data_IF_838070750495
#
_entry.id   IF_838070750495
#
_cell.length_a   1.000
_cell.length_b   1.000
_cell.length_c   1.000
_cell.angle_alpha   90.00
_cell.angle_beta   90.00
_cell.angle_gamma   90.00
#
_symmetry.space_group_name_H-M   'P 1'
#
loop_
_entity.id
_entity.type
_entity.pdbx_description
1 polymer ?
#
# COMPACT_ATOMS: atom_id res chain seq x y z
N UNK A 1 49.92 -112.69 -36.64
CA UNK A 1 51.26 -111.81 -37.61
C UNK A 1 50.27 -110.51 -37.60
N UNK A 2 51.20 -109.26 -36.98
CA UNK A 2 51.33 -108.29 -37.03
C UNK A 2 50.52 -107.90 -38.87
N UNK A 3 50.11 -106.91 -38.87
CA UNK A 3 50.19 -105.45 -38.64
C UNK A 3 48.59 -104.55 -39.90
N UNK A 4 48.46 -103.55 -39.24
CA UNK A 4 48.64 -102.24 -39.35
C UNK A 4 47.19 -101.18 -38.88
N UNK A 5 47.40 -100.66 -38.06
CA UNK A 5 46.19 -99.27 -37.72
C UNK A 5 46.61 -98.26 -38.76
N UNK A 6 45.59 -97.59 -39.65
CA UNK A 6 45.59 -96.54 -40.09
C UNK A 6 44.41 -95.35 -39.25
N UNK A 7 45.30 -94.79 -38.60
CA UNK A 7 45.03 -93.67 -37.81
C UNK A 7 44.41 -92.71 -39.40
N UNK A 8 42.89 -92.35 -39.37
CA UNK A 8 42.66 -91.23 -40.43
C UNK A 8 42.35 -89.93 -39.25
N UNK A 9 43.86 -89.48 -40.03
CA UNK A 9 43.53 -87.45 -39.10
C UNK A 9 42.12 -87.36 -40.01
N UNK A 10 41.42 -86.86 -38.58
CA UNK A 10 40.45 -85.43 -39.39
C UNK A 10 41.40 -84.39 -39.33
N UNK A 11 41.51 -83.74 -40.50
CA UNK A 11 41.61 -82.45 -40.81
C UNK A 11 40.76 -81.91 -40.55
N UNK A 12 41.09 -80.83 -39.71
CA UNK A 12 39.99 -79.94 -38.85
C UNK A 12 40.23 -78.76 -39.92
N UNK A 13 39.44 -78.72 -40.99
CA UNK A 13 39.71 -77.65 -41.62
C UNK A 13 37.60 -77.11 -41.33
N UNK A 14 37.43 -75.97 -41.19
CA UNK A 14 36.26 -75.51 -41.31
C UNK A 14 35.41 -75.72 -42.59
N UNK A 15 34.31 -75.91 -42.89
CA UNK A 15 33.80 -76.29 -43.56
C UNK A 15 33.17 -75.03 -44.48
N UNK A 16 33.16 -74.68 -45.48
CA UNK A 16 32.64 -73.43 -46.27
C UNK A 16 31.69 -73.01 -45.31
N UNK A 17 30.10 -73.61 -45.17
CA UNK A 17 29.26 -73.03 -44.66
C UNK A 17 29.80 -72.30 -43.45
N UNK A 18 30.28 -72.94 -42.57
CA UNK A 18 30.69 -72.55 -40.79
C UNK A 18 31.62 -71.59 -40.92
N UNK A 19 32.05 -71.43 -41.71
CA UNK A 19 33.11 -69.56 -42.05
C UNK A 19 32.17 -68.48 -42.46
N UNK A 20 30.87 -69.08 -43.62
CA UNK A 20 30.10 -68.27 -44.20
C UNK A 20 28.79 -67.70 -42.67
N UNK A 21 28.34 -68.85 -42.19
CA UNK A 21 27.61 -68.29 -41.25
C UNK A 21 28.13 -67.47 -39.78
N UNK A 22 29.27 -68.05 -40.18
CA UNK A 22 30.21 -66.87 -38.64
C UNK A 22 30.71 -65.63 -39.39
N UNK A 23 30.79 -65.22 -40.56
CA UNK A 23 30.96 -64.84 -40.94
C UNK A 23 29.79 -63.45 -41.17
N UNK A 24 28.20 -64.23 -41.43
CA UNK A 24 27.31 -63.55 -41.44
C UNK A 24 27.02 -62.82 -39.92
N UNK A 25 26.98 -63.86 -38.82
CA UNK A 25 26.76 -63.42 -37.79
C UNK A 25 27.64 -62.10 -36.94
N UNK A 26 28.72 -62.55 -37.23
CA UNK A 26 29.95 -60.87 -36.77
C UNK A 26 29.43 -59.93 -37.93
N UNK A 27 29.12 -59.83 -38.59
CA UNK A 27 29.02 -58.85 -39.68
C UNK A 27 27.49 -57.92 -39.15
N UNK A 28 26.33 -59.34 -38.98
CA UNK A 28 25.10 -58.72 -38.72
C UNK A 28 24.99 -57.82 -37.37
N UNK A 29 26.37 -58.34 -36.05
CA UNK A 29 26.65 -57.99 -34.68
C UNK A 29 27.28 -57.05 -34.73
N UNK A 30 27.69 -56.62 -35.51
CA UNK A 30 28.64 -55.10 -35.94
C UNK A 30 27.44 -54.38 -36.48
N UNK A 31 27.07 -54.29 -37.35
CA UNK A 31 25.77 -53.54 -37.75
C UNK A 31 24.36 -53.01 -36.94
N UNK A 32 24.53 -54.17 -36.19
CA UNK A 32 23.48 -54.05 -34.79
C UNK A 32 23.86 -52.70 -33.77
N UNK A 33 25.52 -53.30 -33.35
CA UNK A 33 25.68 -52.23 -32.48
C UNK A 33 25.90 -50.74 -33.24
N UNK A 34 26.55 -51.05 -34.36
CA UNK A 34 26.89 -49.41 -34.92
C UNK A 34 25.37 -48.87 -35.01
N UNK A 35 24.34 -49.49 -35.70
CA UNK A 35 22.43 -49.15 -35.69
C UNK A 35 21.98 -48.73 -33.75
N UNK A 36 22.68 -49.43 -32.67
CA UNK A 36 22.22 -48.66 -31.62
C UNK A 36 23.19 -47.93 -31.12
N UNK A 37 24.41 -47.51 -31.84
CA UNK A 37 25.14 -46.64 -31.19
C UNK A 37 24.32 -45.13 -31.76
N UNK A 38 24.34 -45.40 -33.44
CA UNK A 38 23.49 -44.01 -33.58
C UNK A 38 22.15 -43.97 -33.32
N UNK A 39 21.18 -44.89 -33.23
CA UNK A 39 20.46 -44.51 -32.28
C UNK A 39 19.85 -43.56 -30.91
N UNK A 40 21.36 -44.29 -30.39
CA UNK A 40 21.89 -43.65 -28.95
C UNK A 40 22.27 -42.24 -29.29
N UNK A 41 23.03 -42.11 -29.84
CA UNK A 41 23.17 -40.46 -30.20
C UNK A 41 22.18 -39.79 -30.86
N UNK A 42 21.12 -40.17 -31.25
CA UNK A 42 19.96 -38.90 -32.22
C UNK A 42 19.39 -39.11 -30.82
N UNK A 43 19.06 -40.13 -29.89
CA UNK A 43 18.21 -39.67 -28.60
C UNK A 43 18.79 -38.74 -27.58
N UNK A 44 20.48 -38.74 -27.63
CA UNK A 44 21.26 -37.96 -26.97
C UNK A 44 21.37 -36.76 -27.31
N UNK A 45 21.07 -36.17 -29.04
CA UNK A 45 21.19 -34.85 -29.33
C UNK A 45 19.92 -34.31 -29.18
N UNK A 46 18.55 -35.25 -29.17
CA UNK A 46 17.24 -34.41 -29.35
C UNK A 46 17.25 -34.67 -28.06
N UNK A 47 17.69 -34.75 -26.42
CA UNK A 47 17.66 -34.52 -25.57
C UNK A 47 18.33 -33.68 -25.32
N UNK A 48 19.68 -32.94 -25.90
CA UNK A 48 20.31 -32.00 -25.61
C UNK A 48 19.51 -30.56 -26.21
N UNK A 49 19.03 -30.62 -27.71
CA UNK A 49 18.17 -29.79 -28.46
C UNK A 49 17.28 -29.20 -27.17
N UNK A 50 16.31 -30.75 -27.01
CA UNK A 50 15.44 -30.09 -25.66
C UNK A 50 15.35 -29.53 -24.69
N UNK A 51 16.64 -29.46 -23.81
CA UNK A 51 17.16 -29.09 -22.41
C UNK A 51 17.58 -27.50 -22.99
N UNK A 52 18.32 -27.64 -24.20
CA UNK A 52 18.65 -26.24 -24.64
C UNK A 52 17.15 -25.08 -24.73
N UNK A 53 16.01 -26.24 -25.26
CA UNK A 53 14.96 -25.07 -25.84
C UNK A 53 14.49 -24.59 -24.20
N UNK A 54 14.36 -25.69 -23.22
CA UNK A 54 13.41 -25.48 -22.30
C UNK A 54 14.54 -24.42 -21.65
N UNK A 55 15.68 -24.24 -21.42
CA UNK A 55 16.85 -23.02 -20.79
C UNK A 55 16.75 -22.21 -21.74
N UNK A 56 16.33 -21.78 -22.58
CA UNK A 56 16.36 -20.73 -23.64
C UNK A 56 14.78 -20.05 -22.93
N UNK A 57 13.75 -20.94 -22.89
CA UNK A 57 12.60 -20.60 -22.54
C UNK A 57 12.64 -20.03 -20.61
N UNK A 58 13.18 -20.47 -20.52
CA UNK A 58 13.56 -20.32 -18.76
C UNK A 58 13.82 -18.90 -18.39
N UNK A 59 15.25 -18.91 -19.43
CA UNK A 59 15.90 -17.57 -19.64
C UNK A 59 15.15 -16.38 -19.79
N UNK A 60 13.95 -16.67 -21.18
CA UNK A 60 13.24 -15.76 -21.96
C UNK A 60 11.90 -15.32 -20.85
N UNK A 61 11.44 -16.21 -20.03
CA UNK A 61 10.62 -15.67 -18.92
C UNK A 61 11.23 -14.92 -18.24
N UNK A 62 12.32 -15.07 -17.43
CA UNK A 62 13.27 -14.08 -16.84
C UNK A 62 13.20 -12.89 -17.09
N UNK A 63 13.94 -13.13 -18.42
CA UNK A 63 14.23 -11.58 -18.73
C UNK A 63 13.10 -10.40 -19.13
N UNK A 64 11.94 -11.32 -19.19
CA UNK A 64 9.98 -10.71 -19.54
C UNK A 64 10.12 -10.04 -18.27
N UNK A 65 9.79 -10.74 -16.86
CA UNK A 65 9.94 -10.07 -15.87
C UNK A 65 10.77 -9.38 -15.22
N UNK A 66 12.22 -9.65 -15.29
CA UNK A 66 12.68 -8.29 -15.21
C UNK A 66 12.77 -6.69 -16.09
N UNK A 67 12.13 -6.92 -16.81
CA UNK A 67 11.94 -5.58 -17.88
C UNK A 67 10.50 -5.56 -17.28
N UNK A 68 9.27 -5.94 -17.23
CA UNK A 68 8.16 -6.10 -16.16
C UNK A 68 8.70 -5.20 -15.11
N UNK A 69 9.31 -5.56 -14.10
CA UNK A 69 9.50 -5.02 -12.95
C UNK A 69 10.28 -3.79 -12.92
N UNK A 70 11.68 -3.58 -13.47
CA UNK A 70 12.04 -2.73 -13.82
C UNK A 70 11.03 -1.47 -14.39
N UNK A 71 10.00 -2.06 -15.58
CA UNK A 71 9.64 -0.62 -15.94
C UNK A 71 8.26 0.07 -15.39
N UNK A 72 7.64 -0.86 -13.87
CA UNK A 72 6.64 -0.79 -13.25
C UNK A 72 7.40 0.10 -12.22
N UNK A 73 8.41 -0.32 -11.80
CA UNK A 73 9.35 0.73 -10.80
C UNK A 73 9.22 2.16 -11.24
N UNK A 74 10.14 2.15 -12.28
CA UNK A 74 11.02 3.65 -12.69
C UNK A 74 9.33 3.99 -13.61
N UNK A 75 8.65 3.49 -13.76
CA UNK A 75 7.25 4.50 -13.96
C UNK A 75 6.27 4.99 -13.40
N UNK A 76 6.13 3.51 -12.18
CA UNK A 76 5.35 4.39 -11.35
C UNK A 76 5.79 4.90 -10.15
N UNK A 77 7.12 5.11 -10.00
CA UNK A 77 7.83 5.51 -8.73
C UNK A 77 7.62 8.01 -9.47
N UNK A 78 8.51 7.47 -10.74
CA UNK A 78 8.23 9.19 -11.38
C UNK A 78 6.65 9.76 -10.60
N UNK A 79 5.71 8.86 -11.16
CA UNK A 79 4.00 9.27 -11.12
C UNK A 79 3.79 9.66 -9.67
N UNK A 80 4.72 8.69 -8.71
CA UNK A 80 4.30 8.79 -7.45
C UNK A 80 4.80 9.82 -6.83
N UNK A 81 6.08 9.81 -6.95
CA UNK A 81 7.07 11.54 -6.85
C UNK A 81 5.92 12.73 -7.59
N UNK A 82 5.52 12.52 -8.39
CA UNK A 82 4.88 13.94 -9.25
C UNK A 82 3.50 14.00 -8.52
N UNK A 83 3.11 12.84 -7.81
CA UNK A 83 2.04 13.09 -7.31
C UNK A 83 2.09 13.78 -5.74
N UNK A 84 3.61 13.46 -5.09
CA UNK A 84 3.55 14.33 -3.89
C UNK A 84 4.15 15.45 -4.01
N UNK A 85 4.61 15.90 -5.26
CA UNK A 85 5.51 17.28 -5.25
C UNK A 85 4.19 17.92 -5.13
N UNK A 86 2.82 17.48 -6.56
CA UNK A 86 1.42 18.41 -6.41
C UNK A 86 0.81 18.74 -4.90
N UNK A 87 0.97 17.23 -4.24
CA UNK A 87 0.06 17.08 -2.66
C UNK A 87 0.83 18.41 -1.99
N UNK A 88 1.99 18.18 -1.68
CA UNK A 88 2.97 19.14 -0.77
C UNK A 88 2.74 20.62 -1.44
N UNK A 89 2.99 21.30 -2.96
CA UNK A 89 2.96 22.05 -3.18
C UNK A 89 1.25 22.69 -2.87
N UNK A 90 0.16 22.08 -2.90
CA UNK A 90 -0.91 22.35 -2.61
C UNK A 90 -1.02 22.68 -1.24
N UNK A 91 -0.20 21.92 -0.04
CA UNK A 91 -0.20 22.48 1.14
C UNK A 91 0.49 23.74 1.44
N UNK A 92 1.15 23.78 0.69
CA UNK A 92 2.65 24.84 0.64
C UNK A 92 1.52 26.11 0.29
N UNK A 93 0.77 26.08 -0.62
CA UNK A 93 -0.20 27.47 -0.97
C UNK A 93 -1.35 27.61 -0.06
N UNK A 94 -2.13 26.42 -0.01
CA UNK A 94 -2.94 26.76 1.29
C UNK A 94 -2.46 27.45 2.85
N UNK A 95 -1.33 26.88 3.00
CA UNK A 95 -0.65 27.44 4.30
C UNK A 95 -0.14 29.05 3.98
N UNK A 96 0.01 29.64 3.15
CA UNK A 96 0.25 30.90 2.24
C UNK A 96 -1.03 31.76 2.54
N UNK A 97 -1.76 30.68 1.68
CA UNK A 97 -3.38 31.39 1.74
C UNK A 97 -3.70 31.90 2.90
N UNK A 98 -3.71 31.11 4.13
CA UNK A 98 -3.71 30.71 5.71
C UNK A 98 -3.44 31.63 6.57
N UNK A 99 -2.61 32.73 6.14
CA UNK A 99 -2.35 34.07 6.47
C UNK A 99 -3.04 35.62 5.93
N UNK A 100 -3.69 35.26 5.00
CA UNK A 100 -4.59 36.49 4.12
C UNK A 100 -5.27 36.50 5.69
N UNK A 101 -5.54 38.14 6.14
CA UNK A 101 -6.20 38.57 6.89
C UNK A 101 -7.88 38.86 7.06
N UNK A 102 -8.30 38.01 6.04
CA UNK A 102 -9.77 38.01 6.21
C UNK A 102 -10.39 36.33 5.72
N UNK A 103 -11.67 36.35 6.49
CA UNK A 103 -12.13 34.78 6.29
C UNK A 103 -12.85 34.51 5.04
N UNK A 104 -13.36 35.75 4.65
CA UNK A 104 -14.01 35.37 3.43
C UNK A 104 -12.99 34.75 2.35
N UNK A 105 -12.43 35.52 2.28
CA UNK A 105 -11.07 35.36 1.27
C UNK A 105 -10.45 33.43 1.43
N UNK A 106 -10.38 33.93 2.48
CA UNK A 106 -9.65 32.31 2.91
C UNK A 106 -10.52 30.41 2.32
N UNK A 107 -11.74 31.06 3.04
CA UNK A 107 -12.57 30.20 3.14
C UNK A 107 -12.99 30.13 2.13
N UNK A 108 -13.04 31.02 1.01
CA UNK A 108 -13.13 30.73 -0.84
C UNK A 108 -11.98 29.53 -1.18
N UNK A 109 -11.03 30.50 -0.88
CA UNK A 109 -9.93 29.44 -1.34
C UNK A 109 -9.61 28.20 -0.79
N UNK A 110 -10.18 28.27 1.23
CA UNK A 110 -10.74 26.42 1.23
C UNK A 110 -11.47 25.42 0.51
N UNK A 111 -12.56 26.22 0.09
CA UNK A 111 -13.37 25.64 -0.86
C UNK A 111 -13.07 25.29 -2.32
N UNK A 112 -12.78 26.36 -2.91
CA UNK A 112 -11.81 25.77 -4.15
C UNK A 112 -10.81 24.21 -4.05
N UNK A 113 -10.14 24.35 -2.90
CA UNK A 113 -9.23 23.53 -2.44
C UNK A 113 -10.00 21.87 -1.83
N UNK A 114 -11.26 22.07 -2.15
CA UNK A 114 -12.38 20.74 -1.89
C UNK A 114 -12.98 20.75 -0.57
N UNK A 115 -12.18 21.53 0.54
CA UNK A 115 -13.08 22.00 1.95
C UNK A 115 -14.39 22.13 1.63
N UNK A 116 -15.43 21.45 2.25
CA UNK A 116 -17.02 21.75 2.81
C UNK A 116 -16.90 22.70 3.51
N UNK A 117 -17.15 23.85 2.91
CA UNK A 117 -16.96 24.93 4.54
C UNK A 117 -18.58 25.52 4.31
N UNK A 118 -19.52 25.14 5.54
CA UNK A 118 -21.03 25.82 5.88
C UNK A 118 -20.77 27.25 6.15
N UNK A 119 -22.14 27.64 6.16
CA UNK A 119 -22.83 29.06 6.13
C UNK A 119 -22.53 29.87 7.19
N UNK A 120 -21.60 30.81 7.46
CA UNK A 120 -21.03 31.31 9.01
C UNK A 120 -19.87 30.43 9.33
N UNK A 121 -19.29 29.86 8.90
CA UNK A 121 -18.10 28.68 9.47
C UNK A 121 -16.65 29.88 9.45
N UNK A 122 -15.75 29.70 10.27
CA UNK A 122 -14.84 30.08 10.22
C UNK A 122 -13.55 29.63 10.43
N UNK A 123 -12.69 29.45 9.40
CA UNK A 123 -11.09 29.22 9.78
C UNK A 123 -10.30 30.27 10.05
N UNK A 124 -9.18 30.30 11.38
CA UNK A 124 -8.57 31.35 11.60
C UNK A 124 -7.35 30.98 10.55
N UNK A 125 -6.39 31.89 11.09
CA UNK A 125 -4.84 31.71 10.17
C UNK A 125 -3.96 31.03 10.48
N UNK A 126 -3.61 30.49 9.46
CA UNK A 126 -2.23 29.61 9.73
C UNK A 126 -2.66 28.26 9.81
N UNK A 127 -4.14 27.86 9.78
CA UNK A 127 -4.24 26.29 9.84
C UNK A 127 -3.82 25.73 8.47
N UNK A 128 -3.54 24.08 8.78
CA UNK A 128 -3.02 23.54 7.92
C UNK A 128 -3.99 22.61 7.54
N UNK A 129 -3.65 21.74 6.03
CA UNK A 129 -4.83 20.93 6.04
C UNK A 129 -3.77 19.66 4.93
N UNK A 130 -4.33 18.54 5.19
CA UNK A 130 -3.76 17.26 4.59
C UNK A 130 -5.01 16.54 3.66
N UNK A 131 -4.62 16.55 2.61
CA UNK A 131 -5.68 16.27 1.62
C UNK A 131 -7.00 16.35 1.56
N UNK A 132 -7.49 18.02 1.85
CA UNK A 132 -8.20 19.15 1.88
C UNK A 132 -9.41 18.53 1.73
N UNK A 133 -9.60 17.57 0.45
CA UNK A 133 -10.90 17.20 0.00
C UNK A 133 -11.69 16.48 0.97
N UNK A 134 -10.90 15.97 1.80
CA UNK A 134 -12.44 15.08 2.90
C UNK A 134 -13.02 15.45 3.89
N UNK A 135 -12.35 17.00 3.64
CA UNK A 135 -12.47 18.11 5.24
C UNK A 135 -14.12 18.56 5.00
N UNK A 136 -14.95 18.47 6.08
CA UNK A 136 -15.95 18.92 6.33
C UNK A 136 -16.47 19.72 6.95
N UNK A 137 -16.61 20.85 7.45
CA UNK A 137 -16.97 21.74 8.52
C UNK A 137 -18.71 22.66 8.44
N UNK A 138 -19.47 21.85 9.18
CA UNK A 138 -20.80 22.79 9.63
C UNK A 138 -20.91 24.28 9.94
N UNK A 139 -22.22 24.32 9.40
CA UNK A 139 -22.41 25.82 9.49
C UNK A 139 -22.24 26.55 10.70
N UNK A 140 -21.63 28.10 11.11
CA UNK A 140 -21.72 28.27 12.50
C UNK A 140 -20.76 28.00 13.26
N UNK A 141 -19.93 27.24 12.47
CA UNK A 141 -18.70 26.75 13.37
C UNK A 141 -17.33 27.60 13.42
N UNK A 142 -16.17 27.07 14.20
CA UNK A 142 -15.14 28.12 14.32
C UNK A 142 -14.32 27.29 14.82
N UNK A 143 -13.10 27.31 13.96
CA UNK A 143 -11.71 26.75 13.83
C UNK A 143 -10.95 27.99 14.10
N UNK A 144 -9.83 27.36 15.50
CA UNK A 144 -9.06 28.34 16.13
C UNK A 144 -7.58 28.68 14.79
N UNK A 145 -6.89 29.54 15.17
CA UNK A 145 -5.45 29.75 14.48
C UNK A 145 -4.84 28.39 14.72
N UNK A 146 -4.02 27.79 13.54
CA UNK A 146 -2.83 26.99 13.40
C UNK A 146 -3.23 25.92 14.17
N UNK A 147 -4.90 25.45 13.81
CA UNK A 147 -4.72 23.78 13.81
C UNK A 147 -4.29 22.98 12.60
N UNK A 148 -4.21 22.17 12.78
CA UNK A 148 -3.84 20.68 12.18
C UNK A 148 -5.14 20.02 11.89
N UNK A 149 -5.80 20.02 10.35
CA UNK A 149 -6.81 18.80 10.13
C UNK A 149 -6.48 18.02 8.81
N UNK A 150 -6.19 16.99 9.29
CA UNK A 150 -5.65 16.07 8.97
C UNK A 150 -7.28 14.95 7.75
N UNK A 151 -6.75 15.28 6.43
CA UNK A 151 -7.88 14.62 5.40
C UNK A 151 -7.35 13.44 4.73
N UNK A 152 -6.59 12.87 5.36
CA UNK A 152 -6.28 11.74 4.82
C UNK A 152 -7.22 10.79 4.92
N UNK A 153 -7.62 10.69 5.77
CA UNK A 153 -9.41 9.88 5.74
C UNK A 153 -10.42 11.09 5.72
N UNK A 154 -11.98 11.07 5.93
CA UNK A 154 -12.90 11.64 6.16
C UNK A 154 -12.75 12.40 7.62
N UNK A 155 -12.94 13.65 7.47
CA UNK A 155 -12.71 14.44 8.68
C UNK A 155 -14.36 15.42 8.48
N UNK A 156 -14.98 15.11 9.36
CA UNK A 156 -16.06 15.74 9.85
C UNK A 156 -16.54 16.31 10.81
N UNK A 157 -16.60 17.78 10.91
CA UNK A 157 -16.47 19.28 11.95
C UNK A 157 -18.09 19.47 12.08
N UNK A 158 -19.06 18.97 12.65
CA UNK A 158 -20.15 19.67 13.09
C UNK A 158 -21.09 20.96 13.10
N UNK A 159 -21.95 21.54 13.14
CA UNK A 159 -22.31 22.45 13.37
C UNK A 159 -22.41 23.10 14.74
N UNK A 160 -21.93 24.74 14.60
CA UNK A 160 -22.08 25.14 16.30
C UNK A 160 -20.94 24.61 16.77
N UNK A 161 -19.74 24.06 16.26
CA UNK A 161 -18.81 23.50 16.82
C UNK A 161 -17.72 24.48 16.89
N UNK A 162 -17.04 24.71 18.49
CA UNK A 162 -15.93 25.69 18.39
C UNK A 162 -14.47 24.61 18.61
N UNK A 163 -13.71 24.63 17.90
CA UNK A 163 -12.23 24.74 17.75
C UNK A 163 -11.67 25.36 18.12
N UNK A 164 -10.73 25.30 19.35
CA UNK A 164 -10.01 26.15 19.94
C UNK A 164 -8.65 26.03 19.19
N UNK A 165 -7.51 27.14 19.66
CA UNK A 165 -6.47 26.92 18.68
C UNK A 165 -5.41 26.11 19.30
N UNK A 166 -4.86 25.56 17.81
CA UNK A 166 -3.59 24.85 17.82
C UNK A 166 -4.22 23.35 18.19
N UNK A 167 -5.02 23.01 17.75
CA UNK A 167 -5.65 21.77 18.12
C UNK A 167 -5.45 20.81 16.70
N UNK A 168 -4.51 19.76 16.97
CA UNK A 168 -3.91 19.16 16.35
C UNK A 168 -5.21 17.69 16.14
N UNK A 169 -5.53 17.59 14.88
CA UNK A 169 -6.71 16.44 14.41
C UNK A 169 -5.93 15.31 13.45
N UNK A 170 -5.76 14.51 13.99
CA UNK A 170 -5.31 13.04 12.86
C UNK A 170 -6.29 12.47 12.40
N UNK A 171 -6.25 11.79 10.89
CA UNK A 171 -6.69 10.38 10.51
C UNK A 171 -6.19 9.22 10.26
N UNK A 172 -4.77 10.20 10.23
CA UNK A 172 -3.86 8.80 9.67
C UNK A 172 -2.55 8.40 10.53
N UNK A 173 -2.25 7.32 10.80
CA UNK A 173 -1.11 6.74 11.86
C UNK A 173 -0.69 5.61 10.98
N UNK A 174 0.88 5.19 12.12
CA UNK A 174 1.26 3.66 11.04
C UNK A 174 1.02 2.81 12.27
N UNK A 175 0.91 1.56 11.80
CA UNK A 175 0.55 0.65 12.51
C UNK A 175 1.72 0.18 12.83
N UNK A 176 2.39 0.18 14.36
CA UNK A 176 3.67 -0.50 14.96
C UNK A 176 3.67 -1.60 14.98
N UNK A 177 2.88 -2.36 14.91
CA UNK A 177 2.67 -3.95 14.63
C UNK A 177 2.99 -4.73 13.51
N UNK A 178 2.89 -3.60 12.32
CA UNK A 178 3.06 -4.15 11.43
C UNK A 178 4.10 -4.48 10.57
N UNK A 179 5.12 -5.15 10.29
CA UNK A 179 5.88 -5.31 9.70
C UNK A 179 6.30 -4.24 8.24
N UNK A 180 5.51 -3.48 8.08
CA UNK A 180 6.08 -3.04 6.90
C UNK A 180 5.90 -1.64 7.07
N UNK A 181 5.32 -1.42 8.69
CA UNK A 181 4.35 -0.22 9.30
C UNK A 181 3.71 0.64 8.16
N UNK A 182 3.02 -0.01 7.37
CA UNK A 182 1.91 0.45 6.84
C UNK A 182 0.94 1.69 7.46
N UNK A 183 0.71 2.79 6.71
CA UNK A 183 -0.25 3.20 7.26
C UNK A 183 -2.05 3.21 7.71
N UNK A 184 -2.33 3.34 9.21
CA UNK A 184 -3.68 2.87 9.20
C UNK A 184 -4.57 3.96 9.47
N UNK A 185 -5.84 4.68 8.59
CA UNK A 185 -6.76 5.49 8.67
C UNK A 185 -7.87 5.13 8.99
N UNK A 186 -8.79 6.22 9.85
CA UNK A 186 -9.59 6.15 10.39
C UNK A 186 -10.33 7.50 10.91
N UNK A 187 -11.93 7.76 10.54
CA UNK A 187 -12.24 8.58 10.09
C UNK A 187 -12.67 9.46 11.55
N UNK A 188 -12.62 10.87 11.56
CA UNK A 188 -12.86 11.22 13.03
C UNK A 188 -14.16 12.08 12.57
N UNK A 189 -14.81 12.09 13.38
CA UNK A 189 -16.21 12.28 13.34
C UNK A 189 -16.14 13.50 14.78
N UNK A 190 -16.50 14.48 14.59
CA UNK A 190 -16.93 16.07 15.50
C UNK A 190 -18.11 16.29 15.64
N UNK A 191 -19.40 16.35 16.43
CA UNK A 191 -20.66 16.24 16.29
C UNK A 191 -20.83 17.73 16.25
N UNK A 192 -22.24 18.39 16.72
CA UNK A 192 -22.91 19.43 16.72
C UNK A 192 -22.76 20.09 18.44
N UNK A 193 -22.25 21.18 18.45
CA UNK A 193 -22.09 22.24 19.46
C UNK A 193 -20.72 21.69 20.58
N UNK A 194 -19.89 20.87 19.89
CA UNK A 194 -18.96 20.58 20.22
C UNK A 194 -17.45 21.91 20.09
N UNK A 195 -17.04 21.47 22.23
CA UNK A 195 -16.07 22.92 22.10
C UNK A 195 -14.89 21.65 22.43
N UNK A 196 -14.25 21.65 21.61
CA UNK A 196 -12.38 21.18 21.48
C UNK A 196 -11.24 22.84 22.33
N UNK A 197 -11.20 22.29 23.64
CA UNK A 197 -10.13 23.14 24.02
C UNK A 197 -8.97 23.77 23.28
N UNK A 198 -7.91 24.40 23.70
CA UNK A 198 -6.55 24.69 22.38
C UNK A 198 -5.43 23.74 23.32
N UNK A 199 -4.52 23.26 22.17
CA UNK A 199 -3.41 22.25 22.21
C UNK A 199 -4.16 20.79 22.12
N UNK A 200 -5.58 20.38 22.33
CA UNK A 200 -6.13 19.20 22.50
C UNK A 200 -5.53 18.50 20.84
N UNK A 201 -5.44 16.92 21.05
CA UNK A 201 -5.05 16.04 19.96
C UNK A 201 -6.51 15.29 19.62
N UNK A 202 -6.66 14.80 18.92
CA UNK A 202 -7.77 13.93 18.56
C UNK A 202 -6.75 12.97 17.63
N UNK A 203 -7.06 11.41 17.81
CA UNK A 203 -6.17 10.25 17.29
C UNK A 203 -7.34 9.64 15.97
N UNK A 204 -6.67 9.08 14.90
CA UNK A 204 -7.78 8.31 14.14
C UNK A 204 -8.62 7.80 14.20
N UNK A 205 -9.97 7.66 13.69
CA UNK A 205 -11.05 6.64 14.15
C UNK A 205 -11.97 7.43 15.40
N UNK A 206 -11.73 8.30 15.97
CA UNK A 206 -12.33 9.05 16.99
C UNK A 206 -13.83 9.86 16.62
N UNK A 207 -14.84 9.32 17.43
CA UNK A 207 -16.20 10.44 17.41
C UNK A 207 -16.16 10.85 18.42
N UNK A 208 -16.10 12.15 18.10
CA UNK A 208 -16.59 12.75 19.04
C UNK A 208 -18.11 13.60 19.39
N UNK A 209 -18.75 12.57 20.26
CA UNK A 209 -20.32 13.32 20.34
C UNK A 209 -21.16 14.34 20.40
N UNK A 210 -21.99 14.99 20.23
CA UNK A 210 -22.66 16.36 20.27
C UNK A 210 -22.47 17.00 21.91
N UNK A 211 -22.14 18.01 21.98
CA UNK A 211 -22.04 18.87 22.60
C UNK A 211 -21.24 18.65 23.60
N UNK A 212 -20.04 17.44 23.38
CA UNK A 212 -18.93 16.81 24.24
C UNK A 212 -18.24 18.57 24.25
N UNK A 213 -17.31 18.10 25.38
CA UNK A 213 -16.02 18.87 25.73
C UNK A 213 -14.74 18.37 25.87
N UNK A 214 -13.95 18.75 24.72
CA UNK A 214 -12.57 18.21 25.01
C UNK A 214 -11.54 19.45 25.67
N UNK A 215 -10.85 18.94 27.05
CA UNK A 215 -10.40 19.76 27.90
C UNK A 215 -8.92 20.33 27.41
N UNK A 216 -8.58 21.04 27.18
CA UNK A 216 -7.14 22.16 26.65
C UNK A 216 -6.31 21.11 26.75
N UNK A 217 -5.50 20.73 26.04
CA UNK A 217 -3.96 20.12 26.26
C UNK A 217 -4.53 18.65 25.91
N UNK A 218 -5.93 18.11 26.16
CA UNK A 218 -6.18 16.31 26.02
C UNK A 218 -5.71 15.92 25.20
N UNK A 219 -5.41 14.75 24.95
CA UNK A 219 -4.78 13.44 24.06
C UNK A 219 -6.38 12.86 24.03
N UNK A 220 -7.13 12.77 22.94
CA UNK A 220 -8.37 11.94 22.70
C UNK A 220 -8.11 10.54 21.89
N UNK A 221 -7.94 9.42 22.49
CA UNK A 221 -7.65 8.44 21.83
C UNK A 221 -8.59 7.24 21.79
N UNK A 222 -9.76 7.62 22.22
CA UNK A 222 -11.36 7.08 22.45
C UNK A 222 -12.28 7.61 22.15
N UNK A 223 -13.11 7.44 21.15
CA UNK A 223 -14.75 7.92 21.40
C UNK A 223 -14.96 8.85 22.45
N UNK A 224 -16.02 9.57 22.58
CA UNK A 224 -16.34 10.46 23.20
C UNK A 224 -17.90 10.54 23.37
N UNK A 225 -18.81 10.83 24.53
CA UNK A 225 -19.71 10.22 24.47
C UNK A 225 -20.72 11.64 24.55
N UNK A 226 -21.76 11.69 24.00
CA UNK A 226 -22.43 13.39 23.96
C UNK A 226 -22.58 13.51 25.48
N UNK A 227 -22.66 14.90 25.46
CA UNK A 227 -22.70 16.07 26.47
C UNK A 227 -21.34 15.43 27.46
N UNK A 228 -20.21 14.36 27.21
CA UNK A 228 -19.41 14.19 28.16
C UNK A 228 -18.27 15.20 28.10
N UNK A 229 -17.59 15.71 29.72
CA UNK A 229 -16.51 16.36 28.98
C UNK A 229 -15.15 15.40 29.44
N UNK A 230 -14.13 15.66 28.56
CA UNK A 230 -12.99 14.78 28.75
C UNK A 230 -11.46 15.27 28.88
N UNK A 231 -10.89 14.74 29.63
CA UNK A 231 -9.47 15.93 29.65
C UNK A 231 -8.50 14.54 30.33
N UNK A 232 -7.27 15.36 29.97
CA UNK A 232 -5.99 14.51 30.28
C UNK A 232 -5.16 14.01 29.00
N UNK A 233 -3.80 13.38 29.59
CA UNK A 233 -3.49 12.46 28.65
C UNK A 233 -2.92 10.52 29.32
N UNK A 234 -3.73 10.10 28.43
CA UNK A 234 -4.65 9.86 27.86
C UNK A 234 -6.01 10.79 28.44
N UNK A 235 -7.12 11.22 27.06
CA UNK A 235 -8.30 11.72 27.73
C UNK A 235 -9.04 10.98 28.87
N UNK A 236 -9.69 10.84 30.02
CA UNK A 236 -11.03 10.22 30.61
C UNK A 236 -11.78 11.23 30.80
N UNK A 237 -13.20 10.88 31.51
CA UNK A 237 -14.27 11.44 31.69
C UNK A 237 -14.30 12.49 32.60
N UNK A 238 -14.32 13.43 33.20
CA UNK A 238 -13.84 14.46 34.31
C UNK A 238 -15.30 14.94 34.38
N UNK A 239 -16.56 14.71 33.97
CA UNK A 239 -17.60 15.53 34.14
C UNK A 239 -18.95 15.78 32.94
N UNK A 240 -19.93 15.64 33.10
CA UNK A 240 -20.80 16.04 32.59
C UNK A 240 -21.07 17.55 31.85
N UNK A 241 -20.99 17.82 30.72
CA UNK A 241 -21.67 19.31 30.18
C UNK A 241 -23.09 19.65 30.41
N UNK A 242 -22.88 20.73 31.35
CA UNK A 242 -24.21 20.95 32.52
C UNK A 242 -25.33 21.81 31.29
N UNK A 243 -25.26 22.39 30.33
CA UNK A 243 -26.05 22.63 29.11
C UNK A 243 -27.08 21.78 28.53
N UNK A 244 -28.40 21.63 29.12
CA UNK A 244 -29.48 20.62 28.56
C UNK A 244 -29.50 20.63 27.13
N UNK A 245 -30.01 22.05 26.78
CA UNK A 245 -30.04 22.11 25.63
C UNK A 245 -29.24 23.20 24.64
N UNK A 246 -29.35 22.78 23.61
CA UNK A 246 -28.09 23.85 22.70
C UNK A 246 -29.01 24.86 21.59
N UNK A 247 -28.50 26.08 21.82
CA UNK A 247 -29.41 27.04 21.14
C UNK A 247 -28.62 28.41 20.83
N UNK A 248 -27.32 28.25 21.22
CA UNK A 248 -26.28 29.25 21.33
C UNK A 248 -25.98 29.35 19.66
N UNK A 249 -25.42 30.48 19.22
CA UNK A 249 -24.85 30.67 17.88
C UNK A 249 -23.75 31.21 18.49
N UNK A 250 -22.49 30.58 18.00
CA UNK A 250 -21.00 30.70 17.66
C UNK A 250 -20.99 32.39 17.61
N UNK A 251 -21.34 32.93 16.86
CA UNK A 251 -21.82 34.27 16.85
C UNK A 251 -20.19 35.46 16.83
N UNK A 252 -19.70 36.09 15.92
CA UNK A 252 -18.83 37.04 16.08
C UNK A 252 -17.13 36.00 16.29
N UNK A 253 -16.81 35.40 15.32
CA UNK A 253 -15.05 35.53 15.04
C UNK A 253 -14.79 36.85 15.03
N UNK A 254 -13.37 37.15 15.37
CA UNK A 254 -12.82 38.40 15.29
C UNK A 254 -12.65 38.67 13.32
N UNK A 255 -12.27 40.05 12.90
CA UNK A 255 -12.02 40.22 12.10
C UNK A 255 -10.84 39.28 10.75
N UNK A 256 -10.01 38.66 11.76
CA UNK A 256 -9.23 37.78 10.69
C UNK A 256 -8.61 36.22 11.46
#
# INVERSE_FOLDING_TARGET
>A
MRKSKKNIYYKNGFGLIEVVVAVSIISSSILFVMFVAQLSQRVIGDGVSRLQAAFLAEEGIEAVKIIRDESWQSGIDSLQAGLNYYLDFKIYVLEICGWIPSHFIRNNIYRLAGIKIGAGATIHTGCRFYQSNKISIGEDSSVGDRCFLDGRDKLTIGSHTSIASQVLIYNSEHDTSDEWFRAIDGEVKIGDYVFIGPRAIILPGVTVGDGAVVAAGAVVTKDVLTKTVVGGVPAREIGERKLKEFRYRLGRHRLF
#
